data_IF_821812976588
#
_entry.id   IF_821812976588
#
_cell.length_a   1.000
_cell.length_b   1.000
_cell.length_c   1.000
_cell.angle_alpha   90.00
_cell.angle_beta   90.00
_cell.angle_gamma   90.00
#
_symmetry.space_group_name_H-M   'P 1'
#
loop_
_entity.id
_entity.type
_entity.pdbx_description
1 polymer ?
#
# COMPACT_ATOMS: atom_id res chain seq x y z
N UNK A 1 18.48 -13.23 8.38
CA UNK A 1 18.37 -12.00 7.13
C UNK A 1 16.99 -11.40 6.94
N UNK A 2 17.50 -9.77 7.13
CA UNK A 2 16.08 -9.26 6.17
C UNK A 2 15.34 -9.92 5.55
N UNK A 3 14.02 -9.13 5.75
CA UNK A 3 12.91 -9.87 4.70
C UNK A 3 13.35 -8.24 3.82
N UNK A 4 12.87 -8.71 2.37
CA UNK A 4 13.02 -7.18 1.44
C UNK A 4 11.74 -7.12 1.31
N UNK A 5 11.60 -5.81 0.60
CA UNK A 5 10.47 -4.90 0.91
C UNK A 5 9.19 -5.24 0.05
N UNK A 6 9.00 -6.23 -0.60
CA UNK A 6 7.92 -6.93 -1.06
C UNK A 6 7.16 -7.94 -0.16
N UNK A 7 7.76 -8.66 0.40
CA UNK A 7 7.92 -9.80 1.59
C UNK A 7 7.62 -9.44 2.48
N UNK A 8 7.67 -8.17 2.98
CA UNK A 8 7.45 -7.23 4.31
C UNK A 8 6.10 -6.55 3.99
N UNK A 9 5.67 -5.98 2.70
CA UNK A 9 4.53 -5.81 2.50
C UNK A 9 3.52 -6.58 2.28
N UNK A 10 3.12 -7.84 1.48
CA UNK A 10 2.99 -8.82 1.74
C UNK A 10 2.68 -9.67 2.91
N UNK A 11 3.32 -9.40 3.83
CA UNK A 11 3.52 -10.05 5.06
C UNK A 11 2.12 -9.34 5.88
N UNK A 12 2.08 -8.19 5.51
CA UNK A 12 1.43 -7.03 6.58
C UNK A 12 0.44 -6.96 5.30
N UNK A 13 -0.17 -7.19 4.61
CA UNK A 13 -1.31 -7.43 3.59
C UNK A 13 -2.03 -8.35 3.57
N UNK A 14 -1.20 -9.48 4.40
CA UNK A 14 -2.05 -10.92 4.20
C UNK A 14 -3.56 -11.17 5.33
N UNK A 15 -3.83 -10.27 5.88
CA UNK A 15 -4.93 -10.28 6.28
C UNK A 15 -6.46 -9.61 5.91
N UNK A 16 -5.89 -9.10 4.60
CA UNK A 16 -6.64 -8.64 3.72
C UNK A 16 -7.42 -9.73 2.62
N UNK A 17 -7.88 -10.10 2.71
CA UNK A 17 -9.06 -11.47 1.23
C UNK A 17 -8.19 -10.60 0.02
N UNK A 18 -8.51 -11.73 -0.67
CA UNK A 18 -7.55 -11.38 -2.33
C UNK A 18 -6.70 -10.98 -2.59
N UNK A 19 -5.57 -10.57 -1.80
CA UNK A 19 -4.39 -10.34 -2.04
C UNK A 19 -3.26 -11.04 -2.51
N UNK A 20 -2.69 -10.55 -3.90
CA UNK A 20 -2.11 -11.80 -4.82
C UNK A 20 -0.73 -10.55 -4.56
N UNK A 21 0.53 -11.41 -4.31
CA UNK A 21 1.50 -10.91 -5.15
C UNK A 21 1.93 -11.18 -6.83
N UNK A 22 2.16 -10.03 -7.26
CA UNK A 22 2.14 -10.27 -8.79
C UNK A 22 2.94 -9.31 -9.39
N UNK A 23 3.62 -9.34 -10.29
CA UNK A 23 3.97 -7.84 -10.87
C UNK A 23 2.87 -6.55 -11.15
N UNK A 24 3.43 -5.09 -11.08
CA UNK A 24 2.74 -4.37 -11.11
C UNK A 24 3.63 -3.45 -11.86
N UNK A 25 3.56 -2.66 -13.21
CA UNK A 25 4.67 -1.87 -13.78
C UNK A 25 5.98 -2.32 -13.98
N UNK A 26 6.11 -3.77 -14.23
CA UNK A 26 7.29 -4.88 -14.13
C UNK A 26 7.89 -4.71 -13.26
N UNK A 27 7.42 -4.23 -11.80
CA UNK A 27 8.08 -4.64 -10.39
C UNK A 27 7.21 -5.65 -9.38
N UNK A 28 7.88 -5.81 -8.54
CA UNK A 28 7.20 -6.47 -7.62
C UNK A 28 5.53 -5.78 -6.67
N UNK A 29 5.22 -6.44 -7.06
CA UNK A 29 3.83 -5.68 -6.39
C UNK A 29 2.61 -6.87 -5.86
N UNK A 30 1.49 -6.07 -5.61
CA UNK A 30 0.69 -6.23 -4.66
C UNK A 30 -1.15 -6.28 -5.29
N UNK A 31 -1.46 -7.16 -5.65
CA UNK A 31 -2.62 -7.05 -6.34
C UNK A 31 -3.95 -7.72 -5.79
N UNK A 32 -5.35 -7.12 -5.96
CA UNK A 32 -6.50 -7.45 -5.51
C UNK A 32 -7.44 -7.65 -6.76
N UNK A 33 -8.17 -8.42 -6.62
CA UNK A 33 -9.33 -8.40 -8.13
C UNK A 33 -8.30 -8.27 -9.48
N UNK A 34 -7.13 -8.20 -9.71
CA UNK A 34 -6.44 -7.94 -10.63
C UNK A 34 -5.99 -6.80 -10.83
N UNK A 35 -6.14 -5.68 -9.72
CA UNK A 35 -5.87 -4.57 -10.01
C UNK A 35 -4.41 -4.00 -8.97
N UNK A 36 -3.89 -3.88 -9.46
CA UNK A 36 -2.61 -3.36 -8.54
C UNK A 36 -3.13 -2.04 -7.02
N UNK A 37 -2.63 -2.37 -6.31
CA UNK A 37 -2.77 -0.98 -5.48
C UNK A 37 -1.19 -0.73 -4.69
N UNK A 38 -0.36 -1.63 -4.70
CA UNK A 38 1.58 -1.45 -4.12
C UNK A 38 2.26 -1.67 -4.80
N UNK A 39 3.46 -1.16 -5.03
CA UNK A 39 4.39 -1.93 -5.56
C UNK A 39 6.04 -1.50 -4.99
N UNK A 40 6.49 -2.08 -5.24
CA UNK A 40 8.44 -1.92 -5.27
C UNK A 40 9.09 -1.00 -6.04
N UNK A 41 9.13 0.39 -6.09
CA UNK A 41 9.51 0.87 -7.51
C UNK A 41 10.77 0.81 -7.16
N UNK A 42 11.64 0.47 -6.30
CA UNK A 42 13.07 0.19 -5.82
C UNK A 42 13.74 0.15 -4.20
N UNK A 43 14.44 -0.36 -4.18
CA UNK A 43 14.68 -0.91 -2.95
C UNK A 43 14.68 0.34 -1.46
N UNK A 44 13.69 0.20 -1.05
CA UNK A 44 13.87 0.56 0.64
C UNK A 44 12.48 1.71 -0.12
N UNK A 45 11.20 1.71 -1.57
CA UNK A 45 10.62 2.61 -1.39
C UNK A 45 9.25 1.84 -2.39
N UNK A 46 8.28 1.92 -1.93
CA UNK A 46 7.36 1.38 -1.83
C UNK A 46 6.34 2.34 -2.38
N UNK A 47 5.17 2.37 -3.84
CA UNK A 47 4.28 2.85 -3.93
C UNK A 47 3.04 2.64 -3.74
N UNK A 48 2.40 3.47 -3.02
CA UNK A 48 1.16 3.04 -2.28
C UNK A 48 -0.01 4.23 -3.17
N UNK A 49 -1.16 3.41 -3.44
CA UNK A 49 -1.94 4.06 -4.11
C UNK A 49 -2.77 4.86 -2.53
N UNK A 50 -3.47 5.87 -2.38
CA UNK A 50 -3.53 6.85 -1.90
C UNK A 50 -4.79 7.95 -1.99
N UNK A 51 -5.64 8.43 -1.75
CA UNK A 51 -6.57 9.36 -1.78
C UNK A 51 -5.83 10.60 -2.08
N UNK A 52 -6.30 11.75 -2.33
CA UNK A 52 -5.15 12.86 -3.05
C UNK A 52 -5.15 13.34 -1.68
N UNK A 53 -6.14 13.99 -0.73
CA UNK A 53 -6.95 14.35 0.31
C UNK A 53 -5.96 13.89 1.21
N UNK A 54 -5.91 12.52 1.48
CA UNK A 54 -5.00 11.44 2.45
C UNK A 54 -3.73 11.80 2.39
N UNK A 55 -3.68 11.46 1.42
CA UNK A 55 -2.29 11.77 0.78
C UNK A 55 -1.21 13.55 1.25
N UNK A 56 -2.08 14.18 0.69
CA UNK A 56 -1.69 15.57 1.19
C UNK A 56 -1.52 16.06 2.83
N UNK A 57 -2.15 15.14 3.33
CA UNK A 57 -2.42 15.10 4.83
C UNK A 57 -1.42 14.14 5.06
N UNK A 58 -1.18 13.09 4.93
CA UNK A 58 0.09 12.11 4.82
C UNK A 58 1.48 12.87 4.86
N UNK A 59 1.67 13.25 4.12
CA UNK A 59 3.00 14.04 3.67
C UNK A 59 3.07 14.91 4.28
N UNK A 60 2.48 16.06 4.59
CA UNK A 60 2.45 17.31 5.82
C UNK A 60 2.42 16.79 7.25
N UNK A 61 2.13 16.11 7.75
CA UNK A 61 2.38 15.71 8.68
C UNK A 61 3.37 14.49 9.23
N UNK A 62 3.52 13.78 8.10
CA UNK A 62 4.43 12.56 8.52
C UNK A 62 5.51 12.63 7.26
N UNK A 63 6.12 13.76 7.12
CA UNK A 63 7.20 13.51 5.82
C UNK A 63 8.36 12.67 5.84
N UNK A 64 8.45 12.23 6.89
CA UNK A 64 9.91 11.39 7.13
C UNK A 64 9.33 9.48 6.73
N UNK A 65 7.86 9.58 6.37
CA UNK A 65 7.51 8.66 5.86
C UNK A 65 6.95 8.23 4.43
N UNK A 66 6.68 9.45 4.49
CA UNK A 66 5.77 9.83 3.21
C UNK A 66 6.44 10.99 2.12
N UNK A 67 6.29 10.84 0.54
CA UNK A 67 6.45 11.74 -0.30
C UNK A 67 6.38 11.33 -1.47
N UNK A 68 6.21 12.58 -2.57
CA UNK A 68 6.27 12.43 -3.72
C UNK A 68 7.03 12.76 -4.42
N UNK A 69 7.34 12.62 -5.80
CA UNK A 69 8.25 12.56 -6.76
C UNK A 69 7.42 13.59 -8.41
N UNK A 70 8.15 14.64 -8.78
CA UNK A 70 7.28 15.46 -9.72
C UNK A 70 6.78 14.00 -10.35
N UNK A 71 6.59 12.73 -10.71
CA UNK A 71 6.12 11.88 -11.64
C UNK A 71 4.70 11.37 -10.81
N UNK A 72 5.02 11.58 -9.39
CA UNK A 72 3.55 11.45 -8.58
C UNK A 72 2.80 12.51 -8.25
N UNK A 73 2.54 13.72 -8.79
CA UNK A 73 2.01 14.84 -8.33
C UNK A 73 1.24 14.87 -8.71
N UNK A 74 0.07 14.88 -8.15
CA UNK A 74 -1.14 15.01 -8.52
C UNK A 74 -1.87 13.92 -8.83
N UNK A 75 -0.90 12.76 -8.21
CA UNK A 75 -1.79 11.44 -8.71
C UNK A 75 -2.12 10.75 -7.11
N UNK A 76 -3.20 9.92 -7.16
CA UNK A 76 -3.50 9.50 -5.92
C UNK A 76 -2.21 8.00 -5.46
N UNK A 77 -1.74 8.46 -5.59
CA UNK A 77 -0.36 7.22 -4.99
C UNK A 77 0.70 7.97 -4.52
N UNK A 78 1.73 7.57 -3.64
CA UNK A 78 2.41 8.00 -2.96
C UNK A 78 3.58 6.74 -2.59
N UNK A 79 5.03 7.52 -2.21
CA UNK A 79 5.59 7.16 -1.75
C UNK A 79 5.92 6.65 -0.29
N UNK A 80 6.63 5.49 -0.24
CA UNK A 80 6.91 5.12 1.28
C UNK A 80 8.17 5.00 1.50
N UNK A 81 8.86 5.52 2.88
CA UNK A 81 10.34 5.24 3.05
C UNK A 81 10.42 3.87 4.08
N UNK A 82 10.53 2.70 3.18
CA UNK A 82 10.83 1.49 4.04
C UNK A 82 11.57 1.42 4.81
N UNK A 83 12.57 2.15 5.13
CA UNK A 83 13.69 1.73 6.04
C UNK A 83 13.26 2.47 6.95
N UNK A 84 12.45 3.48 7.27
CA UNK A 84 11.97 4.06 8.59
C UNK A 84 11.01 4.12 8.79
N UNK A 85 9.61 3.47 7.96
CA UNK A 85 8.41 3.55 8.59
C UNK A 85 7.91 2.03 9.37
N UNK A 86 7.49 2.24 10.23
CA UNK A 86 7.09 1.60 11.57
C UNK A 86 5.74 0.21 10.62
N UNK A 87 6.26 -1.46 11.30
CA UNK A 87 5.13 -2.16 10.53
C UNK A 87 4.04 -1.46 10.66
N UNK A 88 3.13 -0.85 12.10
CA UNK A 88 1.59 -0.77 12.45
C UNK A 88 1.35 0.48 11.23
N UNK A 89 2.21 1.80 10.65
CA UNK A 89 1.75 2.31 10.17
C UNK A 89 1.41 2.00 8.54
N UNK A 90 2.67 0.90 8.19
CA UNK A 90 2.80 0.42 6.90
C UNK A 90 1.76 -0.34 7.24
N UNK A 91 0.90 -1.23 7.77
CA UNK A 91 -0.26 -2.22 7.80
C UNK A 91 -1.50 -0.96 7.75
N UNK A 92 -1.61 -0.27 8.00
CA UNK A 92 -2.56 1.17 7.65
C UNK A 92 -2.85 1.24 6.42
N UNK A 93 -1.73 1.62 5.78
CA UNK A 93 -1.74 2.21 4.85
C UNK A 93 -1.74 1.27 3.62
N UNK A 94 -1.43 0.19 3.84
CA UNK A 94 -1.85 -1.13 2.40
C UNK A 94 -3.28 -1.06 2.92
N UNK A 95 -3.95 -1.24 4.05
CA UNK A 95 -5.16 -1.92 3.83
C UNK A 95 -6.35 -0.26 3.32
N UNK A 96 -5.83 0.94 3.41
CA UNK A 96 -6.28 2.03 2.88
C UNK A 96 -5.99 1.70 1.23
N UNK A 97 -4.72 1.24 0.77
CA UNK A 97 -4.80 1.25 -0.52
C UNK A 97 -5.16 -0.11 -1.21
N UNK A 98 -5.27 -1.20 -0.62
CA UNK A 98 -6.37 -2.42 -0.78
C UNK A 98 -7.91 -1.96 -0.94
N UNK A 99 -8.35 -0.99 0.16
CA UNK A 99 -9.86 -0.37 -0.10
C UNK A 99 -10.05 0.18 -1.53
N UNK A 100 -9.23 1.04 -1.78
CA UNK A 100 -9.17 1.69 -3.32
C UNK A 100 -9.43 0.61 -4.39
N UNK A 101 -9.03 -0.66 -3.68
CA UNK A 101 -9.11 -1.54 -5.52
C UNK A 101 -9.74 -2.71 -5.17
N UNK A 102 -10.14 -3.21 -3.75
CA UNK A 102 -11.07 -4.44 -3.67
C UNK A 102 -12.38 -4.23 -4.22
N UNK A 103 -12.64 -5.07 -4.83
CA UNK A 103 -14.21 -5.52 -5.43
C UNK A 103 -14.86 -5.24 -4.07
N UNK A 104 -16.45 -4.92 -4.33
CA UNK A 104 -17.21 -4.89 -3.05
C UNK A 104 -17.43 -6.07 -2.35
N UNK A 105 -17.59 -7.40 -2.97
CA UNK A 105 -17.41 -8.37 -2.19
C UNK A 105 -16.38 -8.68 -1.11
N UNK A 106 -15.09 -8.43 -1.65
CA UNK A 106 -14.34 -8.79 -0.73
C UNK A 106 -14.03 -7.42 0.44
N UNK A 107 -14.85 -6.34 0.57
CA UNK A 107 -14.68 -4.89 1.64
C UNK A 107 -15.66 -5.53 2.27
N UNK A 108 -16.76 -6.44 1.86
CA UNK A 108 -17.88 -6.49 2.77
C UNK A 108 -17.35 -7.79 3.69
N UNK A 109 -16.85 -8.48 3.09
CA UNK A 109 -16.15 -10.09 3.50
C UNK A 109 -15.48 -9.70 4.72
N UNK A 110 -14.67 -8.18 4.69
CA UNK A 110 -12.91 -7.86 5.70
C UNK A 110 -14.08 -7.59 6.62
N UNK A 111 -15.16 -6.45 6.51
CA UNK A 111 -15.68 -5.44 6.85
C UNK A 111 -16.35 -6.32 8.21
N UNK A 112 -17.26 -6.98 7.38
CA UNK A 112 -18.48 -7.97 8.47
C UNK A 112 -17.16 -9.09 9.53
N UNK A 113 -16.25 -9.59 9.21
CA UNK A 113 -14.99 -10.05 9.72
C UNK A 113 -14.37 -9.40 11.03
N UNK A 114 -14.25 -7.83 11.01
CA UNK A 114 -14.03 -7.07 11.64
C UNK A 114 -15.23 -6.39 12.84
N UNK A 115 -16.09 -6.90 12.35
CA UNK A 115 -17.44 -6.06 12.91
C UNK A 115 -17.67 -7.11 13.85
N UNK A 116 -16.54 -7.99 14.72
CA UNK A 116 -16.82 -8.92 15.82
C UNK A 116 -15.99 -8.38 17.11
#
# INVERSE_FOLDING_TARGET
MAEDDITRAARLASHLPGVEQAPWYGTPGLKVGGKGFARVKEEGTLVLLCPLDLKEALMEAEPEFFYETDHYRGWPAMLVHMNVIDDDRLRDRLECAWREKAPKRLLKEFDSGNAR
#
